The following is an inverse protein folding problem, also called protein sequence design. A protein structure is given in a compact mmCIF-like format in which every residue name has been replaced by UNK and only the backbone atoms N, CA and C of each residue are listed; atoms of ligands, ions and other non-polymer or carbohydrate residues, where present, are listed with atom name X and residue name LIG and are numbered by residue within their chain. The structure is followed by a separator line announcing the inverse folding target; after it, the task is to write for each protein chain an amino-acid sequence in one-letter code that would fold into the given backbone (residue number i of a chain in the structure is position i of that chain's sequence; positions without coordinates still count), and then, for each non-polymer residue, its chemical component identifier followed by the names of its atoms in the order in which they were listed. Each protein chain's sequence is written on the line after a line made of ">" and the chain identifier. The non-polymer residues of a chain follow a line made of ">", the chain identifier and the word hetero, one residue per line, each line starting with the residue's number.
data_IF_322786132597
#
_entry.id   IF_322786132597
#
_cell.length_a   1.000
_cell.length_b   1.000
_cell.length_c   1.000
_cell.angle_alpha   90.00
_cell.angle_beta   90.00
_cell.angle_gamma   90.00
#
_symmetry.space_group_name_H-M   'P 1'
#
loop_
_entity.id
_entity.type
_entity.pdbx_description
1 polymer ?
#
# COMPACT_ATOMS: atom_id res chain seq x y z
N UNK A 1 6.02 -3.03 -7.65
CA UNK A 1 4.83 -3.94 -7.39
C UNK A 1 3.46 -3.06 -7.38
N UNK A 2 2.56 -2.60 -7.83
CA UNK A 2 1.98 -2.15 -7.99
C UNK A 2 0.13 -2.47 -7.29
N UNK A 3 -0.45 -1.59 -6.68
CA UNK A 3 -1.72 -1.37 -5.92
C UNK A 3 -2.71 -0.54 -6.38
N UNK A 4 -3.79 -1.24 -6.60
CA UNK A 4 -4.89 -0.69 -6.92
C UNK A 4 -6.32 -0.51 -5.74
N UNK A 5 -6.80 0.25 -5.44
CA UNK A 5 -7.61 0.53 -4.29
C UNK A 5 -8.23 1.53 -4.82
N UNK A 6 -9.69 0.55 -5.06
CA UNK A 6 -11.09 0.79 -5.51
C UNK A 6 -12.19 1.17 -3.98
N UNK A 7 -12.64 2.08 -4.02
CA UNK A 7 -13.62 3.11 -2.86
C UNK A 7 -14.58 3.25 -3.23
N UNK A 8 -15.92 3.07 -2.72
CA UNK A 8 -16.96 3.79 -2.65
C UNK A 8 -17.64 5.32 -1.80
N UNK A 9 -16.38 5.71 -1.52
CA UNK A 9 -16.26 7.16 -0.62
C UNK A 9 -17.53 6.94 0.58
N UNK A 10 -18.31 8.40 0.28
CA UNK A 10 -19.42 8.35 1.46
C UNK A 10 -20.30 7.75 0.79
N UNK A 11 -20.26 7.16 -0.74
CA UNK A 11 -21.84 6.68 -1.47
C UNK A 11 -22.43 5.50 -0.56
N UNK A 12 -23.80 5.73 -1.04
CA UNK A 12 -24.78 4.59 -0.22
C UNK A 12 -24.15 3.03 -0.59
N UNK A 13 -24.66 2.39 -0.51
CA UNK A 13 -24.94 1.10 -0.50
C UNK A 13 -24.77 0.30 -2.01
N UNK A 14 -25.58 0.98 -3.04
CA UNK A 14 -25.60 1.20 -4.25
C UNK A 14 -23.93 1.30 -4.91
N UNK A 15 -23.04 2.36 -4.79
CA UNK A 15 -21.74 2.52 -4.42
C UNK A 15 -20.76 1.34 -3.77
N UNK A 16 -21.08 0.53 -2.75
CA UNK A 16 -20.55 -0.05 -2.59
C UNK A 16 -20.58 -1.86 -3.52
N UNK A 17 -21.65 -1.70 -3.72
CA UNK A 17 -22.28 -2.90 -4.80
C UNK A 17 -21.05 -2.19 -6.50
N UNK A 18 -21.51 -1.41 -6.81
CA UNK A 18 -20.15 -0.92 -8.05
C UNK A 18 -19.11 -1.27 -7.69
N UNK A 19 -18.58 -1.11 -6.05
CA UNK A 19 -17.11 -1.70 -6.22
C UNK A 19 -17.00 -2.99 -5.77
N UNK A 20 -18.21 -4.04 -5.62
CA UNK A 20 -17.95 -5.23 -6.00
C UNK A 20 -17.73 -6.32 -7.05
N UNK A 21 -18.73 -5.51 -8.07
CA UNK A 21 -18.81 -5.76 -9.29
C UNK A 21 -17.73 -5.22 -10.27
N UNK A 22 -16.58 -4.47 -9.57
CA UNK A 22 -15.49 -3.59 -10.69
C UNK A 22 -14.46 -4.56 -10.13
N UNK A 23 -14.52 -5.26 -9.06
CA UNK A 23 -13.83 -6.47 -8.35
C UNK A 23 -13.73 -7.57 -9.60
N UNK A 24 -14.60 -8.10 -9.53
CA UNK A 24 -14.98 -9.32 -10.14
C UNK A 24 -14.50 -8.86 -11.59
N UNK A 25 -14.84 -7.59 -12.38
CA UNK A 25 -14.69 -7.21 -13.79
C UNK A 25 -13.09 -7.39 -13.71
N UNK A 26 -12.28 -6.70 -13.18
CA UNK A 26 -10.74 -6.54 -12.65
C UNK A 26 -9.94 -8.02 -12.76
N UNK A 27 -10.81 -8.70 -11.98
CA UNK A 27 -10.17 -10.06 -11.36
C UNK A 27 -10.22 -11.01 -13.15
N UNK A 28 -11.27 -10.99 -13.55
CA UNK A 28 -11.75 -11.21 -15.36
C UNK A 28 -10.77 -10.32 -16.05
N UNK A 29 -10.04 -9.28 -16.48
CA UNK A 29 -9.27 -8.62 -17.34
C UNK A 29 -8.10 -8.93 -17.00
N UNK A 30 -7.40 -9.12 -15.57
CA UNK A 30 -6.73 -9.79 -14.77
C UNK A 30 -5.71 -11.29 -15.72
N UNK A 31 -6.98 -12.15 -15.64
CA UNK A 31 -6.95 -13.15 -15.68
C UNK A 31 -6.75 -13.38 -17.47
N UNK A 32 -6.98 -12.95 -17.94
CA UNK A 32 -7.34 -12.21 -19.63
C UNK A 32 -6.21 -11.48 -20.35
N UNK A 33 -5.20 -11.45 -19.47
CA UNK A 33 -4.04 -10.07 -19.39
C UNK A 33 -2.70 -10.93 -19.41
N UNK A 34 -3.08 -12.11 -18.14
CA UNK A 34 -1.90 -13.02 -17.70
C UNK A 34 -1.43 -12.08 -15.90
N UNK A 35 -2.11 -11.42 -15.76
CA UNK A 35 -1.75 -10.64 -14.69
C UNK A 35 -2.37 -11.16 -13.10
N UNK A 36 -1.35 -11.31 -12.55
CA UNK A 36 -1.54 -12.07 -11.18
C UNK A 36 -2.38 -10.68 -10.45
N UNK A 37 -3.74 -10.95 -9.98
CA UNK A 37 -4.12 -10.06 -9.08
C UNK A 37 -5.05 -10.89 -7.36
N UNK A 38 -4.28 -10.16 -6.64
CA UNK A 38 -4.24 -10.56 -5.32
C UNK A 38 -5.42 -9.80 -4.49
N UNK A 39 -6.36 -10.40 -3.70
CA UNK A 39 -7.06 -9.35 -2.77
C UNK A 39 -6.34 -9.06 -1.26
N UNK A 40 -5.99 -7.98 -1.10
CA UNK A 40 -5.13 -7.54 0.35
C UNK A 40 -6.19 -6.86 1.17
N UNK A 41 -6.88 -6.33 1.25
CA UNK A 41 -7.84 -5.98 1.94
C UNK A 41 -9.13 -5.53 1.14
N UNK A 42 -9.96 -5.65 1.96
CA UNK A 42 -11.90 -5.57 1.77
C UNK A 42 -12.36 -4.82 3.06
N UNK A 43 -12.90 -3.65 3.08
CA UNK A 43 -13.68 -3.51 4.21
C UNK A 43 -15.40 -3.46 3.54
N UNK A 44 -16.19 -4.38 4.29
CA UNK A 44 -17.27 -4.67 4.04
C UNK A 44 -18.07 -3.96 4.10
N UNK A 45 -19.45 -3.82 3.61
CA UNK A 45 -20.33 -2.65 3.74
C UNK A 45 -21.85 -4.14 3.85
N UNK A 46 -22.31 -3.35 4.60
CA UNK A 46 -23.41 -4.25 6.07
C UNK A 46 -24.65 -3.99 4.71
N UNK A 47 -24.43 -5.40 4.16
CA UNK A 47 -25.89 -5.55 2.90
C UNK A 47 -26.64 -6.35 3.86
N UNK A 48 -27.99 -6.12 3.98
CA UNK A 48 -28.62 -7.10 4.61
C UNK A 48 -29.51 -7.96 3.38
N UNK A 49 -28.87 -7.96 2.69
CA UNK A 49 -29.10 -8.34 1.35
C UNK A 49 -28.85 -10.18 0.68
N UNK A 50 -27.32 -10.46 1.47
CA UNK A 50 -26.72 -11.58 0.83
C UNK A 50 -26.20 -10.80 -0.20
N UNK A 51 -26.20 -9.94 -0.91
CA UNK A 51 -25.18 -9.40 -1.73
C UNK A 51 -23.65 -9.13 -1.46
N UNK A 52 -22.70 -9.47 -2.22
CA UNK A 52 -21.48 -8.70 -1.90
C UNK A 52 -21.48 -7.33 -2.14
N UNK A 53 -21.06 -6.50 -1.49
CA UNK A 53 -20.86 -4.98 -1.38
C UNK A 53 -20.08 -4.55 -0.84
N UNK A 54 -18.14 -3.66 -1.13
CA UNK A 54 -17.59 -3.52 -0.54
C UNK A 54 -17.31 -1.86 -1.04
N UNK A 55 -17.21 -1.65 0.83
CA UNK A 55 -16.91 0.00 0.94
C UNK A 55 -15.42 0.52 0.44
N UNK A 56 -14.24 -0.40 0.54
CA UNK A 56 -12.91 -0.21 -0.34
C UNK A 56 -12.50 -1.58 -0.10
N UNK A 57 -11.60 -1.79 -0.98
CA UNK A 57 -11.17 -3.05 -2.09
C UNK A 57 -9.60 -2.70 -2.08
N UNK A 58 -8.36 -3.27 -1.92
CA UNK A 58 -7.10 -3.20 -1.84
C UNK A 58 -6.81 -4.24 -2.64
N UNK A 59 -6.41 -3.89 -4.30
CA UNK A 59 -5.64 -5.13 -5.22
C UNK A 59 -4.48 -4.89 -4.97
N UNK A 60 -3.62 -6.31 -5.04
CA UNK A 60 -2.45 -5.79 -6.05
C UNK A 60 -2.35 -6.82 -6.91
N UNK A 61 -1.50 -5.89 -7.69
CA UNK A 61 -1.54 -6.81 -9.76
C UNK A 61 0.03 -7.04 -9.77
N UNK A 62 0.24 -8.25 -9.68
CA UNK A 62 1.82 -8.47 -10.33
C UNK A 62 1.38 -9.19 -11.72
N UNK A 63 2.60 -8.68 -12.27
CA UNK A 63 2.91 -9.62 -13.63
C UNK A 63 4.47 -9.85 -14.20
N UNK A 64 4.79 -10.33 -15.04
CA UNK A 64 6.17 -10.49 -15.38
C UNK A 64 6.36 -9.27 -16.27
N UNK A 65 5.63 -8.53 -16.72
CA UNK A 65 5.54 -7.16 -17.28
C UNK A 65 4.88 -6.20 -16.09
N UNK A 66 5.29 -5.32 -15.62
CA UNK A 66 4.76 -4.52 -14.97
C UNK A 66 4.45 -3.28 -15.78
N UNK A 67 4.44 -3.02 -16.67
CA UNK A 67 3.62 -2.09 -17.94
C UNK A 67 2.37 -2.46 -18.05
N UNK A 68 2.01 -3.63 -18.29
CA UNK A 68 0.92 -4.40 -18.44
C UNK A 68 0.08 -4.21 -16.97
N UNK A 69 0.56 -4.64 -15.78
CA UNK A 69 -0.13 -4.06 -14.67
C UNK A 69 -0.53 -3.38 -14.45
N UNK A 70 0.39 -1.80 -14.52
CA UNK A 70 0.67 -0.20 -14.60
C UNK A 70 -0.60 -0.14 -15.73
N UNK A 71 -0.82 -0.08 -16.93
CA UNK A 71 -1.15 -0.13 -17.54
C UNK A 71 -2.64 -0.34 -17.75
N UNK A 72 -3.32 -1.18 -16.95
CA UNK A 72 -4.59 -1.72 -16.47
C UNK A 72 -4.87 -0.90 -15.23
N UNK A 73 -4.34 -1.13 -14.30
CA UNK A 73 -4.35 -0.15 -13.00
C UNK A 73 -4.64 1.59 -13.58
N UNK A 74 -4.38 1.97 -14.50
CA UNK A 74 -4.53 3.31 -15.09
C UNK A 74 -5.85 3.58 -15.26
N UNK A 75 -6.12 2.61 -16.43
CA UNK A 75 -7.83 2.18 -16.67
C UNK A 75 -8.46 2.59 -15.60
N UNK A 76 -8.34 2.17 -14.14
CA UNK A 76 -9.21 1.67 -13.29
C UNK A 76 -8.89 3.52 -12.18
N UNK A 77 -7.66 4.12 -12.68
CA UNK A 77 -7.87 5.36 -11.77
C UNK A 77 -8.72 6.31 -11.94
N UNK A 78 -9.09 6.91 -11.45
CA UNK A 78 -9.95 8.28 -11.52
C UNK A 78 -11.49 8.10 -11.00
N UNK A 79 -12.54 8.56 -11.91
CA UNK A 79 -13.80 8.48 -10.86
C UNK A 79 -14.25 7.28 -11.58
N UNK A 80 -14.92 6.38 -11.38
CA UNK A 80 -16.26 5.71 -12.01
C UNK A 80 -17.25 5.87 -11.90
N UNK A 81 -18.74 5.48 -13.34
CA UNK A 81 -19.86 6.01 -12.93
C UNK A 81 -20.39 4.09 -13.34
N UNK A 82 -21.29 3.88 -12.21
CA UNK A 82 -22.26 2.86 -12.52
C UNK A 82 -23.63 3.54 -13.08
N UNK A 83 -24.12 3.24 -13.73
CA UNK A 83 -25.68 3.82 -13.84
C UNK A 83 -26.75 2.40 -13.98
N UNK A 84 -27.30 2.14 -12.43
CA UNK A 84 -28.42 0.85 -12.48
C UNK A 84 -29.40 1.35 -11.68
N UNK A 85 -30.82 1.08 -11.99
CA UNK A 85 -31.54 1.11 -10.57
C UNK A 85 -31.48 0.54 -9.87
N UNK A 86 -32.27 0.89 -8.48
CA UNK A 86 -31.68 0.33 -6.98
C UNK A 86 -32.33 -0.44 -6.76
N UNK A 87 -31.55 -1.67 -6.70
CA UNK A 87 -32.50 -2.79 -5.77
C UNK A 87 -32.25 -2.88 -4.19
N UNK A 88 -31.53 -2.14 -3.81
CA UNK A 88 -31.97 -1.60 -2.01
C UNK A 88 -32.65 -0.87 -1.48
N UNK A 89 -32.88 -0.19 -2.49
CA UNK A 89 -34.11 0.79 -2.36
C UNK A 89 -35.40 1.12 -3.51
N UNK A 90 -36.05 -0.13 -3.64
CA UNK A 90 -37.23 0.12 -4.41
C UNK A 90 -37.51 1.43 -5.10
N UNK A 91 -38.18 1.54 -6.30
CA UNK A 91 -38.36 2.73 -6.30
C UNK A 91 -37.78 4.33 -6.08
N UNK A 92 -36.52 3.72 -5.87
CA UNK A 92 -35.97 5.53 -5.85
C UNK A 92 -35.43 6.11 -7.32
N UNK A 93 -35.71 6.99 -7.16
CA UNK A 93 -35.34 7.56 -8.72
C UNK A 93 -33.99 7.90 -9.22
N UNK A 94 -33.23 7.82 -8.27
CA UNK A 94 -31.10 7.46 -8.63
C UNK A 94 -31.18 6.67 -9.11
N UNK A 95 -30.30 7.20 -10.30
CA UNK A 95 -29.49 5.67 -11.09
C UNK A 95 -28.03 5.76 -11.13
N UNK A 96 -27.59 7.16 -11.05
CA UNK A 96 -26.11 6.60 -11.00
C UNK A 96 -25.40 6.95 -9.91
N UNK A 97 -24.39 5.66 -9.71
CA UNK A 97 -23.77 5.65 -8.42
C UNK A 97 -22.29 5.61 -8.61
N UNK A 98 -21.40 6.81 -8.40
CA UNK A 98 -20.12 7.04 -8.32
C UNK A 98 -19.11 6.14 -7.35
N UNK A 99 -18.03 5.46 -7.82
CA UNK A 99 -17.09 4.55 -7.47
C UNK A 99 -16.08 5.57 -7.99
N UNK A 100 -14.75 5.31 -6.97
CA UNK A 100 -13.34 5.74 -7.74
C UNK A 100 -12.06 4.37 -7.41
N UNK A 101 -10.95 4.50 -8.08
CA UNK A 101 -10.12 3.57 -7.96
C UNK A 101 -8.81 4.73 -8.42
N UNK A 102 -7.96 4.04 -7.23
CA UNK A 102 -6.45 4.60 -7.22
C UNK A 102 -5.54 3.90 -7.68
N UNK A 103 -3.92 4.12 -8.40
CA UNK A 103 -3.42 3.66 -8.59
C UNK A 103 -1.98 3.85 -7.38
N UNK A 104 -1.40 2.97 -6.66
CA UNK A 104 -0.12 3.55 -6.24
C UNK A 104 0.76 2.19 -6.62
N UNK A 105 2.32 2.97 -6.48
CA UNK A 105 3.53 2.40 -6.81
C UNK A 105 4.12 1.91 -5.66
N UNK A 106 4.49 0.52 -5.20
CA UNK A 106 5.27 0.46 -4.29
C UNK A 106 6.43 0.08 -4.65
N UNK A 107 7.64 0.73 -4.37
CA UNK A 107 9.20 0.34 -4.58
C UNK A 107 9.41 -0.44 -3.37
N UNK A 108 9.78 -1.78 -3.66
CA UNK A 108 9.95 -2.51 -2.12
C UNK A 108 11.63 -2.28 -2.39
N UNK A 109 12.20 -2.06 -3.37
CA UNK A 109 13.82 -1.70 -3.29
C UNK A 109 14.66 -1.11 -2.62
N UNK A 110 13.87 -0.79 -1.32
CA UNK A 110 15.05 0.47 -0.16
C UNK A 110 15.45 -0.52 0.57
N UNK A 111 15.26 -1.82 0.63
CA UNK A 111 16.00 -2.22 1.91
C UNK A 111 17.19 -3.45 1.06
N UNK A 112 18.05 -2.89 0.12
CA UNK A 112 19.67 -3.47 -0.13
C UNK A 112 20.01 -3.81 1.35
N UNK A 113 20.65 -4.93 1.65
CA UNK A 113 20.99 -4.85 2.90
C UNK A 113 22.85 -5.23 3.28
N UNK A 114 23.23 -3.70 2.61
CA UNK A 114 24.45 -2.91 2.62
C UNK A 114 24.64 -1.96 3.87
N UNK A 115 25.56 -2.64 4.85
CA UNK A 115 25.52 -1.72 5.98
C UNK A 115 27.60 -1.64 5.96
N UNK A 116 27.48 -0.34 6.39
CA UNK A 116 29.37 -0.24 6.40
C UNK A 116 29.11 -0.29 7.83
N UNK A 117 30.57 -0.55 8.42
CA UNK A 117 31.08 -0.44 9.67
C UNK A 117 32.44 0.18 9.77
N UNK A 118 32.03 1.08 11.07
CA UNK A 118 33.61 1.71 11.28
C UNK A 118 33.45 1.48 12.36
N UNK A 119 34.68 1.37 12.97
CA UNK A 119 35.41 1.08 14.51
C UNK A 119 35.82 2.56 14.56
N UNK A 120 35.72 2.79 16.28
CA UNK A 120 35.97 4.16 16.74
C UNK A 120 36.37 3.99 18.20
N UNK A 121 37.12 5.31 18.51
CA UNK A 121 37.47 5.24 19.92
C UNK A 121 36.07 5.34 21.02
N UNK A 122 35.93 4.40 21.81
CA UNK A 122 34.76 4.42 22.65
C UNK A 122 34.72 6.23 23.56
N UNK A 123 33.56 6.39 23.67
CA UNK A 123 33.59 8.25 24.52
C UNK A 123 33.44 8.04 25.85
N UNK A 124 34.20 7.84 27.05
CA UNK A 124 33.74 8.00 28.30
C UNK A 124 35.36 8.52 29.45
N UNK A 125 34.89 8.65 30.68
CA UNK A 125 36.42 8.70 31.47
C UNK A 125 36.56 7.04 32.09
N UNK A 126 37.65 6.44 30.69
CA UNK A 126 37.90 5.22 30.96
C UNK A 126 39.40 5.86 30.94
N UNK A 127 39.73 4.76 32.13
CA UNK A 127 41.64 4.04 32.00
C UNK A 127 41.97 4.09 30.65
N UNK A 128 43.77 3.76 30.67
CA UNK A 128 44.52 3.27 29.73
C UNK A 128 43.68 3.10 28.40
N UNK A 129 43.29 1.79 28.87
CA UNK A 129 42.52 0.01 27.59
C UNK A 129 41.62 1.11 27.01
N UNK A 130 40.79 2.14 27.61
CA UNK A 130 39.71 2.95 26.93
C UNK A 130 40.00 3.74 25.69
N UNK A 131 41.02 4.51 25.96
CA UNK A 131 41.62 5.61 25.13
C UNK A 131 42.55 4.92 24.26
N UNK A 132 43.34 4.10 24.07
CA UNK A 132 43.20 3.22 23.04
C UNK A 132 43.35 2.06 22.81
N UNK A 133 41.98 1.59 22.89
CA UNK A 133 41.35 0.48 21.91
C UNK A 133 40.19 0.92 21.31
N UNK A 134 39.76 0.78 19.71
CA UNK A 134 38.86 1.04 19.59
C UNK A 134 37.60 -0.10 19.17
N UNK A 135 37.19 -0.03 20.19
CA UNK A 135 36.34 -0.87 20.74
C UNK A 135 34.77 -0.82 20.32
N UNK A 136 34.58 0.30 19.70
CA UNK A 136 32.81 1.33 19.93
C UNK A 136 32.93 0.90 17.75
N UNK A 137 31.76 0.72 17.76
CA UNK A 137 31.34 0.72 16.17
C UNK A 137 30.30 1.18 15.77
N UNK A 138 30.17 2.14 14.80
CA UNK A 138 29.67 2.97 14.35
C UNK A 138 28.78 2.09 12.75
N UNK A 139 27.33 1.57 13.07
CA UNK A 139 26.93 1.09 11.58
C UNK A 139 26.11 1.96 11.10
N UNK A 140 26.34 1.81 9.48
CA UNK A 140 25.55 2.35 8.69
C UNK A 140 24.90 1.95 7.82
N UNK A 141 23.91 2.07 7.49
CA UNK A 141 23.03 1.33 6.45
C UNK A 141 23.37 2.69 5.31
N UNK A 142 23.69 2.01 3.89
CA UNK A 142 24.02 2.70 2.76
C UNK A 142 22.86 3.25 2.36
N UNK A 143 21.60 2.32 2.08
CA UNK A 143 20.66 2.64 1.25
C UNK A 143 20.03 3.83 1.88
N UNK A 144 19.73 3.72 3.11
CA UNK A 144 18.91 4.96 4.02
C UNK A 144 19.61 5.93 4.81
N UNK A 145 21.00 5.97 4.66
CA UNK A 145 22.17 6.83 5.64
C UNK A 145 21.53 7.01 6.90
N UNK A 146 21.35 5.98 7.59
CA UNK A 146 20.90 5.74 9.16
C UNK A 146 22.16 5.22 9.52
N UNK A 147 22.31 5.88 10.77
CA UNK A 147 23.41 5.15 11.41
C UNK A 147 23.38 4.87 12.58
N UNK A 148 23.78 4.18 13.78
CA UNK A 148 23.48 3.86 14.67
C UNK A 148 25.48 3.26 15.48
N UNK A 149 25.33 4.03 16.83
CA UNK A 149 27.17 3.81 17.37
C UNK A 149 26.35 3.28 18.21
N UNK A 150 27.32 2.33 19.24
CA UNK A 150 27.67 1.37 20.14
C UNK A 150 28.80 1.17 20.62
N UNK A 151 29.01 1.31 21.89
CA UNK A 151 30.11 1.40 23.14
C UNK A 151 29.69 0.52 24.07
N UNK A 152 28.88 -0.05 24.67
CA UNK A 152 28.76 -0.61 25.51
C UNK A 152 29.59 -1.73 26.33
N UNK A 153 29.82 -2.46 25.05
CA UNK A 153 30.26 -3.51 25.72
C UNK A 153 32.15 -3.16 25.51
N UNK A 154 33.11 -4.40 26.67
CA UNK A 154 34.87 -3.85 25.75
C UNK A 154 34.93 -4.21 24.63
N UNK A 155 34.40 -5.51 23.92
CA UNK A 155 34.76 -6.24 22.98
C UNK A 155 33.93 -5.32 21.59
N UNK A 156 34.67 -5.20 20.86
CA UNK A 156 34.47 -4.40 19.27
C UNK A 156 33.90 -5.53 18.90
N UNK A 157 33.56 -6.73 18.85
CA UNK A 157 32.45 -7.82 18.22
C UNK A 157 30.92 -8.42 18.77
N UNK A 158 31.40 -8.11 20.13
CA UNK A 158 30.15 -8.09 20.52
C UNK A 158 29.43 -6.42 20.19
N UNK A 159 29.90 -5.32 20.29
CA UNK A 159 29.56 -3.57 20.13
C UNK A 159 29.01 -3.93 17.98
N UNK A 160 29.60 -3.99 17.53
CA UNK A 160 28.94 -4.93 16.37
C UNK A 160 27.70 -5.72 15.90
N UNK A 161 27.71 -6.59 17.27
CA UNK A 161 26.37 -7.56 17.00
C UNK A 161 25.51 -6.77 17.41
N UNK A 162 25.52 -6.11 18.27
CA UNK A 162 24.53 -4.62 18.96
C UNK A 162 24.39 -3.45 18.06
N UNK A 163 25.12 -3.25 17.29
CA UNK A 163 24.84 -2.05 16.58
C UNK A 163 24.00 -2.33 15.35
N UNK A 164 24.25 -3.80 14.93
CA UNK A 164 23.81 -4.25 13.89
C UNK A 164 22.18 -4.80 14.22
N UNK A 165 21.92 -5.35 15.43
CA UNK A 165 20.57 -5.74 15.76
C UNK A 165 19.66 -4.30 16.13
N UNK A 166 19.99 -2.71 16.65
CA UNK A 166 20.04 -2.07 17.01
C UNK A 166 19.26 -1.15 15.32
N UNK A 167 20.34 -1.30 14.66
CA UNK A 167 20.25 -0.64 13.58
C UNK A 167 19.04 -1.45 12.43
N UNK A 168 18.84 -2.77 12.85
CA UNK A 168 17.30 -3.46 11.99
C UNK A 168 16.60 -3.07 12.52
N UNK A 169 16.52 -2.73 14.30
CA UNK A 169 15.22 -2.05 14.42
C UNK A 169 15.12 -0.69 14.02
N UNK A 170 15.65 -0.17 13.94
CA UNK A 170 15.38 0.99 13.29
C UNK A 170 15.13 1.54 12.18
N UNK A 171 15.68 0.36 10.88
CA UNK A 171 15.37 0.02 9.75
C UNK A 171 13.90 -0.20 9.54
N UNK A 172 13.52 -1.57 10.56
CA UNK A 172 11.97 -2.37 10.65
C UNK A 172 11.03 -0.97 11.20
N UNK A 173 11.46 0.07 11.85
CA UNK A 173 10.67 1.05 12.68
C UNK A 173 10.36 1.94 11.41
N UNK A 174 11.49 2.48 10.73
CA UNK A 174 11.58 3.29 9.27
C UNK A 174 10.60 2.87 8.32
N UNK A 175 10.28 1.50 8.42
CA UNK A 175 9.62 1.22 7.24
C UNK A 175 8.13 1.11 7.51
N UNK A 176 7.65 0.57 9.30
CA UNK A 176 6.73 0.47 9.81
C UNK A 176 5.42 2.33 9.29
N UNK A 177 6.41 2.98 9.58
CA UNK A 177 6.14 4.50 9.69
C UNK A 177 5.99 4.62 8.72
N UNK A 178 6.65 4.13 7.44
CA UNK A 178 6.19 4.62 5.77
C UNK A 178 5.17 4.07 5.37
N UNK A 179 5.27 2.60 5.78
CA UNK A 179 3.66 1.86 5.77
C UNK A 179 2.31 2.50 5.61
N UNK A 180 2.51 3.23 7.49
CA UNK A 180 1.15 3.85 8.00
C UNK A 180 1.08 5.15 7.61
N UNK A 181 1.80 6.13 6.52
CA UNK A 181 2.23 6.91 6.28
C UNK A 181 1.53 6.97 4.76
N UNK A 182 1.60 5.67 4.03
CA UNK A 182 1.46 5.63 3.21
C UNK A 182 -0.51 5.09 3.11
N UNK A 183 -0.59 4.12 4.18
CA UNK A 183 -1.92 3.88 4.71
C UNK A 183 -3.00 5.20 4.81
N UNK A 184 -2.38 6.06 5.49
CA UNK A 184 -2.95 7.32 5.79
C UNK A 184 -3.59 8.05 4.82
N UNK A 185 -2.48 8.15 4.07
CA UNK A 185 -2.47 9.04 2.62
C UNK A 185 -3.81 7.83 1.65
N UNK A 186 -3.72 6.98 1.53
CA UNK A 186 -4.90 5.76 1.36
C UNK A 186 -6.01 6.38 1.60
N UNK A 187 -5.73 6.50 3.64
CA UNK A 187 -7.22 6.40 3.80
C UNK A 187 -7.89 8.31 3.64
N UNK A 188 -7.11 9.36 3.02
CA UNK A 188 -7.19 10.70 2.79
C UNK A 188 -8.04 10.54 1.18
N UNK A 189 -7.47 9.91 0.65
CA UNK A 189 -7.96 9.29 -0.76
C UNK A 189 -9.05 9.03 -0.95
N UNK A 190 -9.52 8.04 0.28
CA UNK A 190 -10.84 7.23 0.01
C UNK A 190 -12.06 8.56 0.32
N UNK A 191 -11.40 9.86 0.84
CA UNK A 191 -12.87 10.31 1.66
C UNK A 191 -13.04 11.32 0.63
N UNK A 192 -12.07 11.61 -0.67
CA UNK A 192 -12.38 13.15 -1.61
C UNK A 192 -12.31 12.72 -2.78
N UNK A 193 -13.75 11.72 -2.74
CA UNK A 193 -14.07 11.31 -4.15
C UNK A 193 -14.99 12.11 -4.81
N UNK A 194 -13.91 12.11 -6.07
CA UNK A 194 -14.80 13.38 -7.18
C UNK A 194 -15.92 12.40 -7.80
N UNK A 195 -16.98 13.55 -7.53
CA UNK A 195 -18.14 13.02 -8.53
C UNK A 195 -18.50 13.99 -9.75
N UNK A 196 -18.16 12.97 -11.12
CA UNK A 196 -18.59 13.60 -12.29
C UNK A 196 -17.02 13.28 -13.39
N UNK A 197 -17.30 13.31 -14.60
CA UNK A 197 -15.95 13.25 -15.59
C UNK A 197 -15.75 11.59 -15.32
N UNK A 198 -16.57 10.67 -15.44
CA UNK A 198 -15.91 9.11 -15.27
C UNK A 198 -15.33 8.64 -16.26
N UNK A 199 -13.76 8.04 -15.62
CA UNK A 199 -13.00 7.57 -16.39
C UNK A 199 -13.58 6.13 -17.29
N UNK A 200 -14.45 5.61 -16.87
CA UNK A 200 -15.29 4.44 -17.17
C UNK A 200 -16.57 4.27 -16.43
N UNK A 201 -17.31 4.05 -17.74
CA UNK A 201 -18.86 3.98 -17.50
C UNK A 201 -19.70 2.78 -17.46
N UNK A 202 -20.61 2.14 -16.57
CA UNK A 202 -21.06 0.95 -16.97
C UNK A 202 -22.91 0.86 -16.44
N UNK A 203 -23.25 0.03 -17.11
CA UNK A 203 -24.77 0.06 -17.56
C UNK A 203 -25.59 -1.60 -16.79
N UNK A 204 -26.43 -1.76 -16.17
CA UNK A 204 -27.36 -2.27 -15.87
C UNK A 204 -27.06 -3.10 -14.38
N UNK A 205 -27.38 -4.04 -14.53
CA UNK A 205 -27.09 -4.96 -12.79
C UNK A 205 -25.98 -6.26 -13.33
N UNK A 206 -25.67 -6.11 -14.78
CA UNK A 206 -24.37 -7.03 -15.48
C UNK A 206 -22.93 -6.36 -15.26
N UNK A 207 -22.96 -4.63 -14.63
CA UNK A 207 -21.83 -3.96 -15.17
C UNK A 207 -21.30 -4.38 -16.05
N UNK A 208 -22.09 -3.92 -17.13
CA UNK A 208 -21.32 -3.66 -18.83
C UNK A 208 -21.46 -2.97 -19.00
N UNK A 209 -19.53 -2.47 -19.68
CA UNK A 209 -19.19 -1.31 -19.84
C UNK A 209 -19.89 -0.75 -21.27
N UNK A 210 -19.58 0.81 -20.74
CA UNK A 210 -20.07 1.93 -21.81
C UNK A 210 -19.16 2.17 -22.20
N UNK A 211 -18.54 1.92 -22.93
CA UNK A 211 -17.39 2.65 -24.04
C UNK A 211 -17.33 3.72 -24.69
#
# INVERSE_FOLDING_TARGET
>A
MILLQLSAGTGPIECCRAVALAVQTIERECQAQGIGCELLEVTQANAKTGVACFKSVLLQLSANDEARAKHLALAWQGAMLWSCQSRFRPGHKRKNWFFSGQMFEVNDKALDKQIHFQACRASGAGGQHVNTTDSAIRATHIASGLSVRVETERSQHANKRLATALLFQKLEALKQEQMNREEQQRWQQHWELQRGNPRRSFKGEKFIPLD
#
